data_IF_145182210276
#
_entry.id   IF_145182210276
#
_cell.length_a   1.000
_cell.length_b   1.000
_cell.length_c   1.000
_cell.angle_alpha   90.00
_cell.angle_beta   90.00
_cell.angle_gamma   90.00
#
_symmetry.space_group_name_H-M   'P 1'
#
loop_
_entity.id
_entity.type
_entity.pdbx_description
1 polymer ?
#
# COMPACT_ATOMS: atom_id res chain seq x y z
N UNK A 1 7.90 -52.60 -22.82
CA UNK A 1 7.19 -51.76 -22.67
C UNK A 1 7.16 -51.02 -23.33
N UNK A 2 5.44 -50.76 -23.55
CA UNK A 2 5.01 -49.55 -24.89
C UNK A 2 5.44 -48.36 -24.62
N UNK A 3 6.24 -47.73 -25.55
CA UNK A 3 6.35 -45.95 -25.57
C UNK A 3 5.09 -45.31 -24.96
N UNK A 4 3.49 -45.89 -24.48
CA UNK A 4 3.06 -44.77 -24.15
C UNK A 4 2.71 -44.89 -22.72
N UNK A 5 3.36 -46.14 -21.92
CA UNK A 5 3.76 -46.01 -20.14
C UNK A 5 4.42 -44.65 -19.59
N UNK A 6 5.47 -44.76 -21.01
CA UNK A 6 6.84 -43.59 -20.74
C UNK A 6 6.19 -42.10 -20.43
N UNK A 7 5.23 -42.05 -21.75
CA UNK A 7 4.71 -40.69 -21.59
C UNK A 7 3.81 -40.04 -20.45
N UNK A 8 3.18 -40.83 -19.49
CA UNK A 8 2.71 -40.78 -18.66
C UNK A 8 3.18 -40.18 -17.13
N UNK A 9 4.10 -40.85 -17.09
CA UNK A 9 5.39 -40.06 -15.93
C UNK A 9 5.87 -39.00 -16.27
N UNK A 10 6.42 -38.79 -17.55
CA UNK A 10 6.99 -37.31 -17.89
C UNK A 10 5.83 -36.42 -17.35
N UNK A 11 4.72 -36.20 -17.90
CA UNK A 11 3.66 -35.27 -17.55
C UNK A 11 3.07 -35.32 -16.04
N UNK A 12 3.46 -36.12 -15.53
CA UNK A 12 2.66 -35.73 -13.81
C UNK A 12 3.98 -35.71 -13.34
N UNK A 13 5.23 -36.04 -13.48
CA UNK A 13 6.43 -34.99 -12.91
C UNK A 13 7.06 -33.84 -12.37
N UNK A 14 6.43 -33.28 -13.90
CA UNK A 14 6.86 -31.89 -14.44
C UNK A 14 5.72 -30.72 -14.16
N UNK A 15 4.27 -31.73 -14.70
CA UNK A 15 3.12 -30.09 -14.68
C UNK A 15 2.90 -30.13 -12.46
N UNK A 16 3.17 -30.98 -11.52
CA UNK A 16 2.59 -31.22 -10.80
C UNK A 16 3.34 -30.00 -9.67
N UNK A 17 5.40 -29.65 -10.12
CA UNK A 17 5.78 -28.84 -9.50
C UNK A 17 5.14 -27.37 -9.76
N UNK A 18 4.66 -27.41 -10.92
CA UNK A 18 4.66 -25.90 -11.65
C UNK A 18 3.05 -25.55 -11.06
N UNK A 19 2.33 -26.36 -11.11
CA UNK A 19 0.89 -25.89 -10.31
C UNK A 19 0.83 -25.83 -9.02
N UNK A 20 1.94 -26.74 -8.05
CA UNK A 20 2.05 -26.02 -6.73
C UNK A 20 2.45 -24.95 -6.65
N UNK A 21 3.53 -24.46 -7.42
CA UNK A 21 4.08 -22.90 -7.84
C UNK A 21 3.52 -21.80 -7.48
N UNK A 22 2.11 -22.54 -8.67
CA UNK A 22 0.90 -21.66 -9.10
C UNK A 22 0.16 -20.94 -7.64
N UNK A 23 0.06 -22.29 -6.57
CA UNK A 23 -0.97 -22.39 -5.56
C UNK A 23 -0.13 -21.29 -4.43
N UNK A 24 0.87 -21.02 -4.85
CA UNK A 24 1.43 -20.24 -3.07
C UNK A 24 1.81 -18.96 -3.71
N UNK A 25 1.60 -18.22 -4.66
CA UNK A 25 1.72 -17.01 -4.77
C UNK A 25 0.52 -16.34 -4.35
N UNK A 26 0.86 -16.12 -3.08
CA UNK A 26 0.08 -15.23 -2.45
C UNK A 26 0.27 -13.78 -2.54
N UNK A 27 -1.19 -12.62 -3.43
CA UNK A 27 -0.47 -11.51 -4.00
C UNK A 27 0.02 -10.77 -2.71
N UNK A 28 1.31 -10.36 -2.63
CA UNK A 28 2.28 -9.34 -1.95
C UNK A 28 1.01 -7.97 -1.94
N UNK A 29 0.71 -7.82 -1.11
CA UNK A 29 -0.10 -6.77 -0.72
C UNK A 29 0.33 -5.91 -0.02
N UNK A 30 0.79 -4.18 -0.47
CA UNK A 30 1.25 -3.29 0.11
C UNK A 30 0.34 -2.40 1.15
N UNK A 31 0.62 -1.83 1.83
CA UNK A 31 -0.39 -1.12 3.07
C UNK A 31 0.62 0.23 3.84
N UNK A 32 -0.43 1.13 3.72
CA UNK A 32 0.67 2.28 4.97
C UNK A 32 -0.74 3.60 4.74
N UNK A 33 -0.49 4.84 4.80
CA UNK A 33 -0.49 5.80 5.12
C UNK A 33 0.21 7.40 5.20
N UNK A 34 0.03 8.38 4.84
CA UNK A 34 0.73 9.69 5.40
C UNK A 34 0.58 9.66 6.82
N UNK A 35 1.55 10.06 7.54
CA UNK A 35 1.40 10.06 9.20
C UNK A 35 2.28 11.50 9.07
N UNK A 36 2.79 11.68 8.38
CA UNK A 36 3.63 12.84 8.50
C UNK A 36 3.62 13.90 7.51
N UNK A 37 2.47 14.90 7.07
CA UNK A 37 1.72 15.48 7.52
C UNK A 37 0.78 14.39 7.99
N UNK A 38 -0.49 14.39 8.98
CA UNK A 38 -1.33 13.51 8.98
C UNK A 38 -2.21 13.19 8.06
N UNK A 39 -2.62 12.29 7.71
CA UNK A 39 -3.78 12.01 6.70
C UNK A 39 -5.01 11.65 7.22
N UNK A 40 -6.22 12.13 6.31
CA UNK A 40 -7.58 12.00 7.25
C UNK A 40 -8.05 10.84 7.94
N UNK A 41 -7.37 9.38 7.06
CA UNK A 41 -7.87 8.60 7.65
C UNK A 41 -6.95 7.93 8.51
N UNK A 42 -5.75 8.18 9.07
CA UNK A 42 -4.87 8.35 9.56
C UNK A 42 -5.34 8.83 10.94
N UNK A 43 -5.56 10.06 10.94
CA UNK A 43 -6.22 10.80 12.12
C UNK A 43 -7.87 10.46 12.30
N UNK A 44 -8.44 9.86 11.53
CA UNK A 44 -9.74 9.27 11.97
C UNK A 44 -9.62 8.15 12.68
N UNK A 45 -8.47 7.25 12.22
CA UNK A 45 -8.30 5.74 12.93
C UNK A 45 -7.63 6.10 14.40
N UNK A 46 -6.46 6.97 14.26
CA UNK A 46 -6.53 7.65 15.84
C UNK A 46 -7.09 7.92 16.73
N UNK A 47 -8.22 9.15 16.12
CA UNK A 47 -9.50 9.13 17.27
C UNK A 47 -10.40 8.06 17.64
N UNK A 48 -10.22 6.66 16.86
CA UNK A 48 -10.91 5.80 17.11
C UNK A 48 -12.23 5.39 16.64
N UNK A 49 -12.10 4.76 15.78
CA UNK A 49 -13.18 4.39 14.64
C UNK A 49 -14.47 4.23 15.34
N UNK A 50 -14.92 3.71 16.57
CA UNK A 50 -16.51 3.23 16.61
C UNK A 50 -17.06 4.84 17.63
N UNK A 51 -15.97 5.35 17.90
CA UNK A 51 -16.89 6.93 18.77
C UNK A 51 -15.39 8.06 18.60
N UNK A 52 -15.39 8.33 17.06
CA UNK A 52 -14.16 9.64 16.55
C UNK A 52 -14.50 10.99 17.55
N UNK A 53 -13.73 11.85 17.59
CA UNK A 53 -13.84 12.95 18.40
C UNK A 53 -14.06 13.84 17.48
N UNK A 54 -13.71 14.36 16.44
CA UNK A 54 -14.00 15.46 15.41
C UNK A 54 -15.27 15.26 14.71
N UNK A 55 -15.89 16.21 14.45
CA UNK A 55 -17.32 16.43 13.95
C UNK A 55 -17.15 15.98 12.25
N UNK A 56 -15.76 16.12 11.64
CA UNK A 56 -15.31 15.32 10.22
C UNK A 56 -15.31 14.08 10.28
N UNK A 57 -14.57 13.33 11.31
CA UNK A 57 -14.19 12.26 11.29
C UNK A 57 -15.48 11.61 11.81
N UNK A 58 -16.72 12.23 12.65
CA UNK A 58 -17.94 11.68 13.22
C UNK A 58 -18.42 11.13 11.66
N UNK A 59 -18.36 12.09 10.69
CA UNK A 59 -19.67 12.48 9.43
C UNK A 59 -18.63 11.23 8.21
N UNK A 60 -17.74 11.18 8.89
CA UNK A 60 -16.66 10.13 7.34
C UNK A 60 -17.33 8.75 7.79
N UNK A 61 -17.70 8.33 9.26
CA UNK A 61 -18.08 7.36 10.29
C UNK A 61 -19.64 7.09 9.63
N UNK A 62 -20.51 8.11 9.75
CA UNK A 62 -21.44 8.43 9.38
C UNK A 62 -21.82 8.13 7.72
N UNK A 63 -20.63 8.36 7.12
CA UNK A 63 -20.91 8.39 5.74
C UNK A 63 -20.59 6.93 5.09
N UNK A 64 -19.33 6.41 5.41
CA UNK A 64 -18.81 5.18 4.92
C UNK A 64 -18.43 4.03 5.82
N UNK A 65 -19.23 4.24 7.49
CA UNK A 65 -19.07 3.36 8.50
C UNK A 65 -17.81 3.34 8.95
N UNK A 66 -17.69 2.14 10.28
CA UNK A 66 -16.14 2.68 11.02
C UNK A 66 -15.50 1.74 10.18
N UNK A 67 -15.33 0.32 9.06
CA UNK A 67 -14.39 -0.33 8.81
C UNK A 67 -13.56 0.10 7.68
N UNK A 68 -13.97 1.38 7.09
CA UNK A 68 -12.72 2.09 5.84
C UNK A 68 -11.60 2.74 7.37
N UNK A 69 -12.19 3.09 8.71
CA UNK A 69 -10.76 3.40 9.49
C UNK A 69 -10.08 2.19 10.15
N UNK A 70 -10.83 1.30 10.11
CA UNK A 70 -10.57 0.11 10.47
C UNK A 70 -9.24 -0.28 9.40
N UNK A 71 -9.71 -0.28 8.24
CA UNK A 71 -8.59 -0.11 7.12
C UNK A 71 -7.79 0.88 6.49
N UNK A 72 -7.16 1.50 7.59
CA UNK A 72 -6.69 3.34 7.13
C UNK A 72 -5.52 2.76 6.14
N UNK A 73 -4.78 1.97 6.53
CA UNK A 73 -3.70 1.47 5.58
C UNK A 73 -4.10 0.98 3.77
N UNK A 74 -5.46 1.04 4.07
CA UNK A 74 -5.99 0.36 2.58
C UNK A 74 -6.75 1.32 1.89
N UNK A 75 -6.21 2.55 1.67
CA UNK A 75 -7.22 3.25 0.46
C UNK A 75 -5.78 3.51 -0.60
N UNK A 76 -6.00 2.05 -1.59
CA UNK A 76 -5.74 1.74 -2.73
C UNK A 76 -6.38 1.71 -3.91
N UNK A 77 -5.82 1.44 -5.24
CA UNK A 77 -6.53 1.10 -6.74
C UNK A 77 -5.22 -0.33 -7.35
N UNK A 78 -5.79 -1.32 -7.21
CA UNK A 78 -4.89 -2.72 -7.03
C UNK A 78 -4.08 -2.76 -8.46
N UNK A 79 -4.66 -1.93 -9.44
CA UNK A 79 -4.53 -1.50 -10.99
C UNK A 79 -4.22 -0.46 -11.20
N UNK A 80 -3.77 0.11 -10.52
CA UNK A 80 -3.44 1.88 -11.07
C UNK A 80 -2.50 1.61 -12.29
N UNK A 81 -1.48 0.78 -12.06
CA UNK A 81 -0.81 1.25 -13.12
C UNK A 81 0.05 2.63 -13.79
N UNK A 82 -0.04 3.78 -12.98
CA UNK A 82 0.24 5.16 -13.02
C UNK A 82 -0.96 6.05 -13.68
N UNK A 83 -2.02 5.39 -13.83
CA UNK A 83 -3.10 5.55 -14.49
C UNK A 83 -4.49 6.94 -13.46
N UNK A 84 -3.67 7.38 -12.29
CA UNK A 84 -4.29 8.00 -11.24
C UNK A 84 -5.45 8.42 -11.82
N UNK A 85 -5.27 10.00 -12.90
CA UNK A 85 -6.35 10.75 -13.15
C UNK A 85 -7.42 10.07 -14.17
N UNK A 86 -7.27 8.92 -14.47
CA UNK A 86 -7.70 8.31 -15.55
C UNK A 86 -9.41 7.50 -14.57
N UNK A 87 -8.58 7.05 -13.34
CA UNK A 87 -9.19 6.45 -12.75
C UNK A 87 -9.98 6.72 -11.33
N UNK A 88 -10.03 7.76 -10.93
CA UNK A 88 -9.91 8.71 -10.19
C UNK A 88 -10.91 10.04 -10.50
N UNK A 89 -11.91 9.71 -10.70
CA UNK A 89 -12.97 11.28 -10.80
C UNK A 89 -12.71 11.98 -9.93
N UNK A 90 -12.84 13.59 -10.30
CA UNK A 90 -12.79 14.29 -9.43
C UNK A 90 -13.90 14.15 -8.61
N UNK A 91 -13.62 15.05 -7.00
CA UNK A 91 -14.37 14.55 -5.66
C UNK A 91 -14.32 13.43 -5.82
N UNK A 92 -12.85 12.81 -5.83
CA UNK A 92 -12.98 10.94 -5.31
C UNK A 92 -11.72 10.83 -5.35
N UNK A 93 -10.86 12.11 -4.65
CA UNK A 93 -9.67 11.59 -4.69
C UNK A 93 -9.28 11.05 -3.16
N UNK A 94 -9.91 11.79 -2.46
CA UNK A 94 -9.32 10.93 -1.24
C UNK A 94 -9.70 9.49 -0.99
N UNK A 95 -10.50 8.93 -1.55
CA UNK A 95 -11.28 7.54 -1.31
C UNK A 95 -10.51 6.65 -2.35
N UNK A 96 -9.97 7.59 -3.48
CA UNK A 96 -9.36 6.49 -4.80
C UNK A 96 -10.52 6.42 -5.38
N UNK A 97 -11.48 6.96 -5.34
CA UNK A 97 -12.97 6.20 -6.10
C UNK A 97 -13.15 4.93 -5.48
N UNK A 98 -12.74 4.41 -4.38
CA UNK A 98 -13.37 3.30 -3.82
C UNK A 98 -14.58 3.46 -2.37
N UNK A 99 -15.93 3.15 -2.56
CA UNK A 99 -16.99 3.25 -2.17
C UNK A 99 -16.46 2.97 -0.40
N UNK A 100 -15.67 2.41 -0.14
CA UNK A 100 -15.36 2.11 1.37
C UNK A 100 -15.01 3.40 1.79
N UNK A 101 -14.50 3.88 1.23
CA UNK A 101 -13.65 4.77 1.94
C UNK A 101 -14.38 6.77 1.25
N UNK A 102 -15.38 6.44 0.76
CA UNK A 102 -16.25 7.14 0.31
C UNK A 102 -16.67 8.38 1.42
N UNK A 103 -16.40 8.20 2.89
CA UNK A 103 -16.54 9.34 3.73
C UNK A 103 -15.41 10.39 3.76
N UNK A 104 -13.76 9.78 3.22
CA UNK A 104 -12.93 10.75 3.20
C UNK A 104 -13.24 11.66 2.39
N UNK A 105 -13.84 11.90 1.02
CA UNK A 105 -14.41 12.61 0.09
C UNK A 105 -14.71 14.23 0.61
N UNK A 106 -15.98 14.18 2.02
CA UNK A 106 -16.52 14.62 2.20
C UNK A 106 -16.03 16.24 2.35
N UNK A 107 -16.46 17.28 1.69
CA UNK A 107 -16.07 18.65 1.38
C UNK A 107 -16.15 19.42 2.50
N UNK A 108 -15.40 19.40 3.92
CA UNK A 108 -15.61 20.29 4.97
C UNK A 108 -14.31 20.95 5.52
N UNK A 109 -14.46 22.10 5.78
CA UNK A 109 -13.77 23.07 6.45
C UNK A 109 -13.19 22.22 7.94
N UNK A 110 -13.37 21.60 8.68
CA UNK A 110 -13.36 21.49 10.07
C UNK A 110 -12.50 19.70 10.19
N UNK A 111 -12.07 19.14 8.64
CA UNK A 111 -11.05 18.01 9.18
C UNK A 111 -9.89 18.67 9.78
N UNK A 112 -9.37 17.73 11.09
CA UNK A 112 -8.30 17.68 12.08
C UNK A 112 -6.75 18.06 10.89
N UNK A 113 -6.37 18.88 10.81
CA UNK A 113 -5.27 19.54 10.27
C UNK A 113 -3.82 19.91 10.55
N UNK A 114 -2.50 19.35 10.06
CA UNK A 114 -1.71 19.53 10.73
C UNK A 114 -1.06 21.19 10.51
N UNK A 115 -0.76 21.76 11.17
CA UNK A 115 0.29 23.45 11.03
C UNK A 115 1.63 22.90 10.17
N UNK A 116 1.45 23.53 8.81
CA UNK A 116 2.60 23.64 8.42
C UNK A 116 3.29 24.57 7.79
N UNK A 117 4.70 24.63 7.32
CA UNK A 117 5.43 26.22 7.16
C UNK A 117 6.02 25.96 5.79
N UNK A 118 6.40 26.82 5.01
CA UNK A 118 6.86 26.48 3.83
C UNK A 118 8.45 26.59 3.94
N UNK A 119 8.79 25.73 3.24
CA UNK A 119 10.98 25.14 3.40
C UNK A 119 10.48 23.67 3.51
N UNK A 120 11.67 23.51 4.58
CA UNK A 120 12.32 21.76 4.32
C UNK A 120 11.15 20.78 4.72
N UNK A 121 10.82 19.94 4.53
CA UNK A 121 10.34 19.16 5.70
C UNK A 121 10.46 17.72 5.32
N UNK A 122 10.55 17.25 6.53
CA UNK A 122 10.68 15.34 6.29
C UNK A 122 9.31 14.81 6.57
N UNK A 123 9.31 13.89 5.09
CA UNK A 123 7.67 13.33 5.59
C UNK A 123 8.09 12.04 6.19
N UNK A 124 6.83 11.60 6.42
CA UNK A 124 6.60 10.01 7.06
C UNK A 124 5.53 9.54 6.37
N UNK A 125 5.84 8.22 5.95
CA UNK A 125 4.64 7.45 5.35
C UNK A 125 4.75 5.85 6.20
N UNK A 126 3.47 5.71 6.88
CA UNK A 126 3.50 4.53 7.62
C UNK A 126 3.67 3.69 6.77
N UNK A 127 4.63 2.50 6.90
CA UNK A 127 4.14 1.29 5.84
C UNK A 127 4.33 0.11 6.71
N UNK A 128 2.70 -0.40 6.63
CA UNK A 128 2.19 -1.35 7.71
C UNK A 128 2.72 -3.30 6.71
N UNK A 129 2.64 -2.85 5.54
CA UNK A 129 3.33 -4.03 4.53
C UNK A 129 4.14 -2.93 3.56
N UNK A 130 6.00 -3.02 3.53
CA UNK A 130 6.78 -2.42 2.83
C UNK A 130 6.87 -2.98 1.31
N UNK A 131 6.63 -2.41 0.33
CA UNK A 131 6.91 -2.84 -0.86
C UNK A 131 7.94 -1.33 -1.54
N UNK A 132 8.48 -1.71 -3.01
CA UNK A 132 9.07 -0.61 -3.67
C UNK A 132 8.27 0.07 -4.59
N UNK A 133 8.48 1.07 -4.72
CA UNK A 133 7.89 2.28 -5.59
C UNK A 133 8.18 3.68 -5.01
N UNK A 134 7.57 4.21 -5.86
CA UNK A 134 7.83 6.08 -6.30
C UNK A 134 6.78 6.64 -5.35
N UNK A 135 6.87 7.45 -4.61
CA UNK A 135 5.86 8.48 -3.67
C UNK A 135 5.81 9.97 -4.55
N UNK A 136 4.76 10.56 -4.53
CA UNK A 136 4.66 11.72 -5.13
C UNK A 136 3.73 12.52 -4.21
N UNK A 137 4.28 13.74 -3.67
CA UNK A 137 3.28 14.91 -2.79
C UNK A 137 3.05 16.02 -3.61
N UNK A 138 1.56 16.28 -3.77
CA UNK A 138 1.04 17.22 -4.40
C UNK A 138 0.70 18.64 -3.65
N UNK A 139 0.73 19.44 -4.18
CA UNK A 139 0.01 20.77 -2.85
C UNK A 139 -1.48 21.21 -3.68
N UNK A 140 -2.58 21.64 -3.32
CA UNK A 140 -3.12 22.20 -3.34
C UNK A 140 -2.66 23.31 -3.91
N UNK A 141 -3.77 24.53 -4.59
CA UNK A 141 -3.69 25.68 -5.34
C UNK A 141 -3.92 26.89 -4.66
N UNK A 142 -3.35 28.18 -4.61
CA UNK A 142 -4.27 29.12 -3.84
C UNK A 142 -5.45 29.48 -4.53
N UNK A 143 -5.97 29.90 -2.86
CA UNK A 143 -7.56 30.04 -3.14
C UNK A 143 -8.03 28.22 -3.40
N UNK A 144 -7.92 27.57 -3.16
CA UNK A 144 -8.38 26.48 -2.68
C UNK A 144 -9.81 26.67 -1.76
N UNK A 145 -10.59 25.55 -1.78
CA UNK A 145 -12.10 25.69 -0.65
C UNK A 145 -11.98 24.40 -0.53
N UNK A 146 -11.54 24.32 0.60
CA UNK A 146 -11.82 22.94 1.69
C UNK A 146 -13.33 22.72 1.62
N UNK A 147 -14.59 23.72 1.50
CA UNK A 147 -15.72 23.13 1.63
C UNK A 147 -16.72 22.58 -0.33
N UNK A 148 -15.57 22.78 -0.88
CA UNK A 148 -15.83 22.16 -2.25
C UNK A 148 -15.55 20.62 -2.85
N UNK A 149 -15.66 19.58 -3.30
CA UNK A 149 -15.33 18.39 -3.69
C UNK A 149 -13.67 18.55 -3.96
N UNK A 150 -13.01 18.24 -3.91
CA UNK A 150 -11.75 18.16 -4.31
C UNK A 150 -11.54 17.65 -5.78
N UNK A 151 -11.07 18.50 -6.80
CA UNK A 151 -10.98 18.29 -8.19
C UNK A 151 -8.91 18.05 -8.38
N UNK A 152 -8.70 17.43 -9.65
CA UNK A 152 -7.57 17.05 -9.80
C UNK A 152 -7.00 18.65 -10.31
N UNK A 153 -8.14 19.41 -10.79
CA UNK A 153 -7.43 20.46 -11.16
C UNK A 153 -7.43 21.70 -9.91
N UNK A 154 -7.50 21.02 -8.66
CA UNK A 154 -7.47 22.06 -7.90
C UNK A 154 -6.14 21.86 -7.14
N UNK A 155 -5.27 20.61 -7.17
CA UNK A 155 -4.07 20.36 -7.01
C UNK A 155 -2.91 20.82 -8.11
N UNK A 156 -1.70 21.41 -7.86
CA UNK A 156 -0.74 21.84 -8.75
C UNK A 156 -0.28 20.82 -9.70
N UNK A 157 0.47 21.28 -10.62
CA UNK A 157 0.39 20.50 -11.52
C UNK A 157 1.50 19.12 -11.72
N UNK A 158 2.46 19.85 -10.92
CA UNK A 158 3.86 19.00 -10.63
C UNK A 158 3.84 18.94 -8.96
N UNK A 159 4.01 17.23 -8.66
CA UNK A 159 4.54 17.35 -6.99
C UNK A 159 5.83 18.36 -6.52
N UNK A 160 6.12 18.57 -5.04
CA UNK A 160 6.26 19.65 -4.66
C UNK A 160 7.64 18.20 -3.79
N UNK A 161 6.90 17.36 -3.62
CA UNK A 161 8.04 16.29 -3.05
C UNK A 161 8.20 15.42 -4.12
N UNK A 162 8.79 14.64 -4.72
CA UNK A 162 9.03 12.95 -5.05
C UNK A 162 10.25 12.16 -4.60
N UNK A 163 10.14 11.05 -4.51
CA UNK A 163 11.12 10.10 -4.13
C UNK A 163 10.98 8.61 -4.46
N UNK A 164 12.38 8.08 -5.16
CA UNK A 164 11.76 6.56 -5.33
C UNK A 164 12.83 5.70 -4.25
N UNK A 165 11.83 4.72 -3.73
CA UNK A 165 12.48 3.54 -3.17
C UNK A 165 12.95 4.23 -1.82
N UNK A 166 12.61 5.00 -0.88
CA UNK A 166 12.88 5.53 0.53
C UNK A 166 13.25 5.27 1.42
N UNK A 167 14.25 5.14 2.12
CA UNK A 167 14.38 4.65 3.50
C UNK A 167 13.45 4.07 4.48
N UNK A 168 13.26 2.80 4.86
CA UNK A 168 11.99 2.55 5.44
C UNK A 168 13.15 2.31 7.04
N UNK A 169 12.43 3.65 7.96
CA UNK A 169 13.00 3.78 9.40
C UNK A 169 11.47 3.31 10.04
N UNK A 170 11.93 2.39 10.99
CA UNK A 170 10.90 2.18 12.18
C UNK A 170 9.61 2.16 11.38
N UNK A 171 9.28 1.48 10.30
CA UNK A 171 8.14 0.87 9.56
C UNK A 171 7.48 2.25 8.99
N UNK A 172 8.06 3.46 8.77
CA UNK A 172 8.15 4.50 8.07
C UNK A 172 9.04 4.87 6.99
N UNK A 173 8.43 5.15 5.70
CA UNK A 173 9.48 5.54 4.89
C UNK A 173 9.84 6.92 4.96
N UNK A 174 10.73 7.46 4.70
CA UNK A 174 11.33 8.72 5.55
C UNK A 174 11.87 9.66 4.04
N UNK A 175 11.20 10.97 3.84
CA UNK A 175 11.79 11.64 3.20
C UNK A 175 11.89 12.25 3.21
N UNK A 176 12.47 13.57 2.28
CA UNK A 176 12.83 15.08 2.54
C UNK A 176 11.83 15.67 1.25
N UNK A 177 11.35 16.78 1.61
CA UNK A 177 10.94 17.58 0.14
C UNK A 177 11.05 19.22 0.71
N UNK A 178 10.10 20.00 -0.12
CA UNK A 178 10.50 21.53 0.16
C UNK A 178 8.87 21.90 0.06
N UNK A 179 8.47 22.00 0.99
CA UNK A 179 6.81 22.61 0.87
C UNK A 179 6.87 24.08 0.53
N UNK A 180 5.86 24.07 -0.67
CA UNK A 180 5.86 25.91 -1.43
C UNK A 180 5.23 26.59 -0.09
N UNK A 181 5.83 27.56 -0.63
CA UNK A 181 4.24 28.89 0.20
C UNK A 181 2.97 28.93 -0.23
N UNK A 182 2.04 29.00 1.09
CA UNK A 182 0.67 28.72 0.92
C UNK A 182 0.33 29.58 2.12
N UNK A 183 -0.89 29.53 2.31
CA UNK A 183 -1.70 30.23 3.38
C UNK A 183 -2.86 29.79 3.33
N UNK A 184 -3.14 29.61 4.64
CA UNK A 184 -4.63 29.39 5.02
C UNK A 184 -4.77 27.99 4.97
N UNK A 185 -6.15 27.18 5.09
CA UNK A 185 -6.24 25.92 4.66
C UNK A 185 -6.05 25.41 3.46
N UNK A 186 -5.22 24.12 3.60
CA UNK A 186 -4.66 23.95 2.02
C UNK A 186 -4.90 21.87 2.53
N UNK A 187 -4.58 21.13 1.13
CA UNK A 187 -4.41 19.59 1.30
C UNK A 187 -3.48 19.12 0.69
N UNK A 188 -2.84 18.35 1.45
CA UNK A 188 -1.48 17.53 0.46
C UNK A 188 -2.00 16.05 0.58
N UNK A 189 -2.35 16.12 -1.01
CA UNK A 189 -2.24 15.28 -1.81
C UNK A 189 -1.07 14.06 -2.14
N UNK A 190 -1.52 12.94 -1.97
CA UNK A 190 -0.10 11.65 -1.86
C UNK A 190 -0.26 10.65 -2.21
N UNK A 191 0.31 10.25 -3.33
CA UNK A 191 -0.01 9.12 -4.24
C UNK A 191 1.52 8.09 -3.91
N UNK A 192 1.34 6.82 -3.72
CA UNK A 192 2.15 5.85 -3.83
C UNK A 192 2.58 5.36 -4.29
N UNK A 193 2.94 5.29 -5.53
CA UNK A 193 2.75 4.08 -6.74
C UNK A 193 3.97 2.91 -6.58
N UNK A 194 3.62 1.57 -6.38
CA UNK A 194 4.35 0.16 -6.68
C UNK A 194 5.17 -0.04 -7.66
N UNK A 195 6.64 0.18 -7.89
CA UNK A 195 7.50 -0.44 -8.77
C UNK A 195 7.24 -1.65 -9.00
N UNK A 196 6.96 -2.56 -7.97
CA UNK A 196 7.22 -4.06 -8.24
C UNK A 196 5.17 -4.69 -8.44
N UNK A 197 4.31 -3.82 -8.64
CA UNK A 197 2.98 -4.82 -8.96
C UNK A 197 2.16 -2.87 -9.58
N UNK A 198 1.18 -2.76 -10.25
CA UNK A 198 0.41 -1.63 -10.71
C UNK A 198 -0.13 -1.68 -9.63
N UNK A 199 -0.24 -1.92 -8.29
CA UNK A 199 -1.19 -1.01 -7.21
C UNK A 199 -0.52 0.20 -7.07
N UNK A 200 -1.52 1.11 -6.52
CA UNK A 200 -1.02 2.21 -5.94
C UNK A 200 -1.95 2.90 -4.80
N UNK A 201 -1.57 3.54 -3.79
CA UNK A 201 -2.12 4.12 -2.33
C UNK A 201 -1.96 5.85 -2.35
N UNK A 202 -3.48 6.26 -1.80
CA UNK A 202 -3.30 7.17 -1.94
C UNK A 202 -3.59 8.22 -0.45
N UNK A 203 -3.45 9.21 -0.36
CA UNK A 203 -3.74 9.88 0.94
C UNK A 203 -3.99 11.48 0.97
N UNK A 204 -4.98 11.68 1.41
CA UNK A 204 -5.30 13.15 1.67
C UNK A 204 -4.56 13.54 3.32
N UNK A 205 -3.93 14.69 3.62
CA UNK A 205 -3.57 15.51 4.61
C UNK A 205 -3.85 16.59 4.59
N UNK A 206 -4.88 17.35 5.81
CA UNK A 206 -5.11 18.35 5.21
C UNK A 206 -4.15 18.94 6.37
N UNK A 207 -3.60 20.19 6.09
CA UNK A 207 -2.93 21.19 6.34
C UNK A 207 -3.46 22.87 6.57
N UNK A 208 -2.90 23.34 7.59
CA UNK A 208 -2.97 25.00 7.65
C UNK A 208 -1.46 26.08 7.72
N UNK A 209 -1.64 26.76 6.67
CA UNK A 209 -0.23 27.73 7.15
C UNK A 209 -0.79 29.40 7.24
N UNK A 210 0.24 29.88 8.13
CA UNK A 210 0.55 30.94 8.41
C UNK A 210 -0.49 31.11 10.21
N UNK A 211 -1.01 29.78 10.81
CA UNK A 211 -1.08 29.80 12.14
C UNK A 211 -0.11 28.95 12.94
N UNK A 212 0.60 30.00 14.12
CA UNK A 212 1.49 29.87 15.00
C UNK A 212 1.04 28.69 15.87
N UNK A 213 1.81 27.65 15.47
CA UNK A 213 2.23 26.48 16.38
C UNK A 213 2.95 25.87 15.33
N UNK A 214 4.19 25.71 15.72
CA UNK A 214 5.41 24.55 15.69
C UNK A 214 5.39 23.87 16.95
N UNK A 215 4.79 22.34 16.78
CA UNK A 215 4.83 21.43 17.83
C UNK A 215 6.47 21.71 18.32
N UNK A 216 6.64 21.77 19.66
CA UNK A 216 7.73 21.27 20.13
C UNK A 216 8.69 21.85 21.59
N UNK A 217 7.16 22.18 22.49
CA UNK A 217 7.71 22.44 23.75
C UNK A 217 6.61 21.99 24.81
N UNK A 218 7.40 21.10 26.01
CA UNK A 218 6.29 20.36 27.14
C UNK A 218 4.86 21.71 27.57
N UNK A 219 4.35 21.03 27.89
CA UNK A 219 3.14 21.75 28.52
C UNK A 219 3.55 22.02 30.05
N UNK A 220 3.48 23.66 29.97
CA UNK A 220 3.13 24.28 31.42
C UNK A 220 2.11 24.81 31.21
N UNK A 221 0.89 25.04 31.96
CA UNK A 221 0.22 25.67 32.28
C UNK A 221 0.02 27.34 32.30
N UNK A 222 -0.35 27.82 31.90
CA UNK A 222 -0.74 29.45 32.32
C UNK A 222 -2.41 29.72 31.94
N UNK A 223 -3.62 30.06 33.13
CA UNK A 223 -4.84 30.16 32.81
C UNK A 223 -4.50 31.69 32.85
N UNK A 224 -5.13 32.01 31.90
CA UNK A 224 -5.13 33.70 31.53
C UNK A 224 -7.00 33.99 31.42
N UNK A 225 -7.70 34.07 31.99
CA UNK A 225 -9.16 34.60 31.61
C UNK A 225 -9.52 35.41 30.97
N UNK A 226 -10.78 34.81 30.34
CA UNK A 226 -11.89 36.07 29.51
C UNK A 226 -11.29 37.26 28.58
N UNK A 227 -11.79 37.11 27.12
CA UNK A 227 -12.46 38.41 26.79
C UNK A 227 -13.77 37.97 25.92
N UNK A 228 -15.05 38.58 25.96
CA UNK A 228 -16.39 38.20 25.83
C UNK A 228 -16.80 39.01 24.35
N UNK A 229 -17.09 38.37 23.52
CA UNK A 229 -17.97 39.05 22.15
C UNK A 229 -18.02 38.32 21.35
N UNK A 230 -19.04 37.84 21.09
CA UNK A 230 -20.18 38.11 19.56
C UNK A 230 -20.31 37.00 18.40
N UNK A 231 -20.80 35.83 19.22
CA UNK A 231 -21.77 35.43 17.59
C UNK A 231 -20.92 35.31 16.21
N UNK A 232 -20.72 33.84 16.43
CA UNK A 232 -21.28 33.02 15.06
C UNK A 232 -21.04 31.51 15.13
N UNK A 233 -21.98 31.00 15.06
CA UNK A 233 -21.89 29.46 15.56
C UNK A 233 -20.64 28.75 14.62
N UNK A 234 -19.67 29.40 15.17
CA UNK A 234 -17.79 28.65 14.78
C UNK A 234 -18.20 27.15 15.35
N UNK A 235 -18.30 26.00 14.99
CA UNK A 235 -17.60 24.43 15.55
C UNK A 235 -16.22 24.60 16.02
N UNK A 236 -16.09 24.72 17.17
CA UNK A 236 -14.72 24.68 18.01
C UNK A 236 -13.91 23.60 16.78
N UNK A 237 -12.65 24.39 16.80
CA UNK A 237 -11.49 23.73 15.89
C UNK A 237 -11.23 22.18 16.69
N UNK A 238 -11.21 21.61 15.36
CA UNK A 238 -10.92 20.39 15.14
C UNK A 238 -9.20 20.06 16.20
N UNK A 239 -9.16 19.08 17.02
CA UNK A 239 -7.97 18.72 17.90
C UNK A 239 -6.53 18.76 16.79
N UNK A 240 -5.83 18.86 17.16
CA UNK A 240 -4.49 18.20 16.16
C UNK A 240 -4.77 17.12 16.17
N UNK A 241 -4.42 16.81 14.29
CA UNK A 241 -4.27 15.49 14.22
C UNK A 241 -3.14 14.49 14.76
N UNK A 242 -2.84 13.42 15.06
CA UNK A 242 -2.40 12.58 15.33
C UNK A 242 -2.20 11.54 14.69
N UNK A 243 -1.37 10.81 14.16
CA UNK A 243 -0.67 9.77 13.34
C UNK A 243 -1.72 7.93 14.63
N UNK A 244 -1.61 7.08 14.09
CA UNK A 244 -1.58 6.15 14.41
C UNK A 244 -0.93 5.66 15.45
N UNK A 245 -0.74 5.58 16.82
CA UNK A 245 -0.06 4.36 17.40
C UNK A 245 -0.01 2.77 17.44
N UNK A 246 1.60 2.36 17.84
CA UNK A 246 1.43 1.32 16.96
C UNK A 246 0.38 0.69 18.33
N UNK A 247 0.49 0.81 19.14
CA UNK A 247 -0.62 -0.14 20.15
C UNK A 247 -2.53 0.04 19.43
N UNK A 248 -3.37 1.49 18.86
CA UNK A 248 -4.01 1.85 17.99
C UNK A 248 -4.00 0.61 17.19
N UNK A 249 -3.21 0.52 16.10
CA UNK A 249 -2.86 -0.26 15.10
C UNK A 249 -2.95 -2.05 15.60
N UNK A 250 -2.19 -1.96 16.78
CA UNK A 250 -2.59 -3.73 17.19
C UNK A 250 -4.18 -4.33 17.31
N UNK A 251 -4.68 -2.91 18.02
CA UNK A 251 -5.82 -3.17 18.78
C UNK A 251 -7.19 -3.30 17.13
N UNK A 252 -6.75 -2.33 16.39
CA UNK A 252 -7.13 -2.20 15.55
C UNK A 252 -7.56 -3.32 14.38
N UNK A 253 -6.33 -4.33 14.50
CA UNK A 253 -5.81 -5.41 13.76
C UNK A 253 -6.44 -6.41 13.50
N UNK A 254 -7.48 -6.77 14.80
CA UNK A 254 -8.69 -8.10 14.60
C UNK A 254 -9.71 -7.28 14.14
N UNK A 255 -9.93 -5.84 13.52
CA UNK A 255 -11.33 -6.14 12.84
C UNK A 255 -10.73 -5.40 11.38
N UNK A 256 -9.45 -5.20 11.17
CA UNK A 256 -9.08 -4.75 9.82
C UNK A 256 -9.60 -5.84 8.55
N UNK A 257 -9.77 -5.54 7.25
CA UNK A 257 -10.25 -6.53 6.19
C UNK A 257 -9.19 -6.85 5.84
N UNK A 258 -8.17 -5.36 5.86
CA UNK A 258 -6.88 -5.28 5.78
C UNK A 258 -5.81 -6.57 5.87
N UNK A 259 -5.32 -7.25 4.98
CA UNK A 259 -4.37 -8.30 4.92
C UNK A 259 -2.87 -7.81 5.80
N UNK A 260 -2.51 -7.74 7.24
CA UNK A 260 -1.62 -7.29 7.82
C UNK A 260 -1.14 -9.04 8.38
N UNK A 261 -0.05 -8.76 8.44
CA UNK A 261 0.75 -10.32 9.18
C UNK A 261 -0.08 -11.33 9.32
N UNK A 262 -1.03 -11.28 8.52
CA UNK A 262 -1.92 -12.90 8.41
C UNK A 262 -3.08 -12.69 9.53
N UNK A 263 -3.32 -11.81 9.47
CA UNK A 263 -5.12 -11.63 10.01
C UNK A 263 -5.99 -10.56 9.20
N UNK A 264 -5.70 -10.48 8.12
CA UNK A 264 -7.26 -10.43 7.14
C UNK A 264 -8.33 -11.22 7.09
N UNK A 265 -8.98 -11.41 6.57
CA UNK A 265 -10.10 -12.04 5.98
C UNK A 265 -9.93 -12.90 4.99
N UNK A 266 -8.14 -13.32 4.73
CA UNK A 266 -8.43 -14.12 3.67
C UNK A 266 -9.17 -13.62 1.93
N UNK A 267 -9.91 -12.77 2.06
CA UNK A 267 -11.16 -12.04 0.96
C UNK A 267 -10.58 -11.66 0.09
N UNK A 268 -10.47 -11.68 -1.24
CA UNK A 268 -10.26 -10.90 -2.51
C UNK A 268 -11.37 -9.85 -2.56
N UNK A 269 -12.37 -10.61 -2.45
CA UNK A 269 -13.48 -9.18 -2.38
C UNK A 269 -13.09 -7.95 -1.46
N UNK A 270 -12.63 -8.23 -0.09
CA UNK A 270 -12.20 -6.62 0.59
C UNK A 270 -11.30 -5.60 0.49
N UNK A 271 -10.66 -5.78 -0.70
CA UNK A 271 -9.48 -5.13 -1.28
C UNK A 271 -10.63 -4.17 -2.09
N UNK A 272 -10.36 -3.20 -2.82
CA UNK A 272 -11.02 -1.99 -3.61
C UNK A 272 -11.47 -3.15 -4.86
N UNK A 273 -12.53 -3.19 -5.08
CA UNK A 273 -13.22 -3.95 -6.15
C UNK A 273 -12.20 -3.58 -7.33
N UNK A 274 -11.61 -5.08 -7.86
CA UNK A 274 -10.90 -4.89 -9.35
C UNK A 274 -11.52 -4.26 -10.39
N UNK A 275 -11.63 -2.76 -10.58
CA UNK A 275 -12.16 -2.34 -11.46
C UNK A 275 -11.38 -2.83 -12.75
N UNK A 276 -12.24 -3.35 -13.94
CA UNK A 276 -11.34 -4.06 -15.04
C UNK A 276 -10.44 -3.11 -15.90
N UNK A 277 -9.20 -4.10 -15.85
CA UNK A 277 -8.30 -3.33 -16.32
C UNK A 277 -8.64 -2.64 -18.13
N UNK A 278 -8.36 -1.52 -18.30
CA UNK A 278 -8.53 -1.74 -19.80
C UNK A 278 -7.70 -2.22 -21.04
N UNK A 279 -8.08 -2.86 -22.09
CA UNK A 279 -7.72 -3.71 -22.59
C UNK A 279 -6.25 -3.52 -23.40
N UNK A 280 -5.11 -4.60 -23.26
CA UNK A 280 -3.78 -4.30 -23.73
C UNK A 280 -4.02 -3.52 -25.42
N UNK A 281 -3.13 -2.88 -25.48
CA UNK A 281 -2.60 -2.14 -27.17
C UNK A 281 -2.63 -3.38 -28.15
N UNK A 282 -3.14 -3.19 -29.39
CA UNK A 282 -3.03 -4.62 -30.30
C UNK A 282 -1.57 -4.18 -30.69
N UNK A 283 -0.80 -5.84 -31.05
CA UNK A 283 0.43 -5.83 -30.87
C UNK A 283 0.60 -5.53 -32.15
N UNK A 284 1.53 -4.85 -33.20
CA UNK A 284 2.09 -4.77 -34.77
C UNK A 284 2.33 -6.25 -34.86
N UNK A 285 2.58 -6.88 -35.59
CA UNK A 285 3.09 -7.79 -36.31
C UNK A 285 4.30 -7.49 -37.13
N UNK A 286 5.25 -8.16 -36.38
CA UNK A 286 6.69 -8.29 -37.19
C UNK A 286 7.00 -9.47 -37.46
N UNK A 287 7.30 -9.79 -38.65
CA UNK A 287 7.66 -11.11 -39.34
C UNK A 287 9.02 -11.53 -38.65
N UNK A 288 8.77 -12.96 -38.30
CA UNK A 288 9.70 -14.14 -38.28
C UNK A 288 11.63 -13.51 -38.00
N UNK A 289 12.22 -14.21 -37.09
CA UNK A 289 12.77 -15.17 -37.26
C UNK A 289 13.23 -16.09 -35.97
N UNK A 290 14.05 -16.47 -36.51
CA UNK A 290 13.99 -17.97 -35.52
C UNK A 290 14.92 -18.13 -34.14
N UNK A 291 14.94 -18.87 -33.60
CA UNK A 291 15.78 -18.76 -31.81
C UNK A 291 16.94 -18.78 -31.82
N UNK A 292 17.62 -17.82 -31.57
CA UNK A 292 19.49 -18.49 -31.16
C UNK A 292 18.79 -18.61 -29.59
N UNK A 293 20.27 -19.51 -28.77
CA UNK A 293 20.10 -19.71 -27.71
C UNK A 293 21.46 -19.16 -26.83
N UNK A 294 20.93 -17.94 -26.50
CA UNK A 294 21.82 -17.30 -25.39
C UNK A 294 21.77 -18.06 -24.27
N UNK A 295 22.63 -18.93 -23.49
CA UNK A 295 22.94 -18.82 -22.15
C UNK A 295 22.84 -17.82 -21.29
N UNK A 296 22.10 -17.88 -20.17
CA UNK A 296 21.46 -17.18 -19.12
C UNK A 296 22.93 -16.66 -18.40
N UNK A 297 23.22 -15.99 -18.10
CA UNK A 297 24.42 -15.68 -16.73
C UNK A 297 23.61 -15.74 -15.94
N UNK A 298 24.37 -16.68 -14.69
CA UNK A 298 23.68 -16.38 -12.89
C UNK A 298 23.28 -14.59 -12.62
N UNK A 299 22.57 -14.57 -12.67
CA UNK A 299 22.16 -13.19 -11.80
C UNK A 299 20.78 -12.81 -11.74
N UNK A 300 19.87 -13.39 -12.25
CA UNK A 300 18.32 -13.09 -12.26
C UNK A 300 17.85 -13.57 -10.63
N UNK A 301 17.32 -12.56 -10.10
CA UNK A 301 16.73 -12.76 -8.38
C UNK A 301 15.48 -12.47 -8.71
N UNK A 302 14.77 -13.53 -8.53
CA UNK A 302 13.37 -13.49 -8.07
C UNK A 302 13.06 -12.91 -6.85
N UNK A 303 12.10 -11.82 -7.32
CA UNK A 303 11.53 -11.09 -6.27
C UNK A 303 12.12 -10.99 -4.63
N UNK A 304 13.07 -10.09 -4.86
CA UNK A 304 13.01 -10.07 -3.04
C UNK A 304 12.71 -9.09 -2.03
N UNK A 305 11.33 -9.96 -1.52
CA UNK A 305 10.61 -9.19 -0.52
C UNK A 305 11.57 -8.92 0.73
N UNK A 306 11.57 -7.97 1.22
CA UNK A 306 12.69 -7.50 1.95
C UNK A 306 12.85 -7.57 3.30
N UNK A 307 13.06 -9.15 3.72
CA UNK A 307 13.48 -9.49 4.47
C UNK A 307 14.82 -9.65 5.37
N UNK A 308 14.60 -9.95 6.63
CA UNK A 308 16.45 -9.15 7.32
C UNK A 308 16.73 -10.77 7.17
N UNK A 309 18.28 -11.07 6.98
CA UNK A 309 18.85 -12.28 6.21
C UNK A 309 18.79 -13.52 6.87
N UNK A 310 17.51 -13.35 7.87
CA UNK A 310 17.56 -14.95 8.27
C UNK A 310 16.79 -16.20 7.60
N UNK A 311 15.84 -14.81 6.33
CA UNK A 311 14.96 -16.11 6.39
C UNK A 311 15.33 -17.11 4.91
N UNK A 312 17.32 -16.40 4.29
CA UNK A 312 17.83 -16.77 2.98
C UNK A 312 17.99 -18.20 3.49
N UNK A 313 18.35 -18.94 4.90
CA UNK A 313 18.75 -19.80 5.24
C UNK A 313 17.71 -21.02 5.56
N UNK A 314 16.40 -20.69 5.67
CA UNK A 314 14.97 -21.31 4.93
C UNK A 314 15.05 -21.95 3.88
N UNK A 315 15.19 -21.13 2.62
CA UNK A 315 15.14 -21.57 1.47
C UNK A 315 16.26 -22.31 0.93
N UNK A 316 17.51 -22.19 1.26
CA UNK A 316 18.64 -22.85 0.62
C UNK A 316 18.42 -24.32 1.40
N UNK A 317 17.61 -24.34 2.68
CA UNK A 317 17.26 -25.67 2.87
C UNK A 317 16.59 -26.67 2.55
N UNK A 318 15.36 -25.90 1.93
CA UNK A 318 14.48 -26.72 1.02
C UNK A 318 14.67 -27.55 -0.15
N UNK A 319 15.62 -26.18 -1.20
CA UNK A 319 15.85 -27.22 -2.04
C UNK A 319 17.20 -28.08 -2.22
N UNK A 320 17.51 -28.06 -1.12
CA UNK A 320 18.67 -29.35 -0.33
C UNK A 320 18.03 -30.66 -0.36
N UNK A 321 16.76 -30.45 0.25
CA UNK A 321 16.26 -31.84 0.79
C UNK A 321 15.63 -32.10 -0.46
N UNK A 322 14.87 -31.43 -1.14
CA UNK A 322 14.63 -31.47 -2.80
C UNK A 322 15.39 -32.75 -3.46
N UNK A 323 16.85 -32.44 -3.59
CA UNK A 323 17.85 -32.86 -4.78
C UNK A 323 18.54 -34.03 -3.68
N UNK A 324 18.42 -34.34 -2.83
CA UNK A 324 18.65 -35.54 -1.99
C UNK A 324 17.24 -36.82 -2.35
N UNK A 325 16.54 -36.28 -1.93
CA UNK A 325 14.81 -37.64 -2.45
C UNK A 325 15.11 -37.56 -3.67
N UNK A 326 15.47 -36.76 -4.75
CA UNK A 326 15.32 -37.45 -6.13
C UNK A 326 16.33 -38.44 -6.11
N UNK A 327 17.40 -37.64 -5.46
CA UNK A 327 18.62 -38.98 -5.80
C UNK A 327 18.49 -40.67 -5.49
N UNK A 328 18.17 -40.30 -4.47
CA UNK A 328 17.70 -41.67 -3.36
C UNK A 328 16.67 -42.51 -4.61
N UNK A 329 15.46 -41.63 -4.82
CA UNK A 329 14.85 -42.44 -5.52
C UNK A 329 15.03 -42.85 -7.05
N UNK A 330 15.83 -42.41 -7.62
CA UNK A 330 16.75 -42.64 -9.08
C UNK A 330 17.37 -43.75 -8.36
N UNK A 331 18.27 -43.66 -7.58
CA UNK A 331 19.29 -44.81 -7.12
C UNK A 331 18.30 -46.23 -7.00
N UNK A 332 17.20 -46.37 -6.20
CA UNK A 332 16.28 -47.58 -6.07
C UNK A 332 15.99 -47.94 -6.99
N UNK A 333 15.03 -47.16 -7.69
CA UNK A 333 14.56 -47.60 -9.62
C UNK A 333 15.99 -48.26 -10.31
N UNK A 334 16.91 -47.81 -10.40
CA UNK A 334 17.88 -48.33 -10.67
C UNK A 334 18.54 -49.55 -10.30
N UNK A 335 18.78 -50.07 -8.88
CA UNK A 335 18.56 -50.77 -8.56
C UNK A 335 17.94 -52.18 -8.28
N UNK A 336 15.94 -51.33 -8.15
CA UNK A 336 15.28 -52.91 -9.10
C UNK A 336 15.51 -53.36 -10.54
N UNK A 337 15.74 -52.16 -11.31
CA UNK A 337 15.92 -52.65 -12.67
C UNK A 337 17.22 -53.81 -13.28
N UNK A 338 18.25 -53.55 -12.28
CA UNK A 338 19.36 -54.73 -12.05
C UNK A 338 18.69 -55.82 -11.77
N UNK A 339 18.48 -55.81 -10.82
CA UNK A 339 17.71 -56.85 -9.95
C UNK A 339 16.52 -58.14 -11.06
N UNK A 340 16.17 -57.54 -11.32
CA UNK A 340 15.13 -57.85 -12.69
C UNK A 340 15.69 -58.43 -13.76
N UNK A 341 16.83 -57.66 -14.53
CA UNK A 341 17.81 -58.44 -15.38
C UNK A 341 18.91 -60.00 -15.03
N UNK A 342 18.92 -59.87 -13.77
CA UNK A 342 19.47 -60.78 -13.22
C UNK A 342 18.62 -62.14 -13.14
N UNK A 343 17.50 -62.46 -13.71
CA UNK A 343 16.62 -63.34 -13.27
C UNK A 343 16.29 -64.41 -14.33
N UNK A 344 17.08 -64.06 -15.40
CA UNK A 344 17.15 -64.87 -16.69
C UNK A 344 18.12 -65.70 -17.63
N UNK A 345 19.05 -65.44 -16.65
CA UNK A 345 20.24 -66.35 -16.88
C UNK A 345 20.76 -67.29 -15.77
N UNK A 346 20.15 -68.43 -15.82
CA UNK A 346 20.59 -69.98 -15.50
C UNK A 346 19.72 -70.37 -14.77
#
# INVERSE_FOLDING_TARGET
MTARRKAAGVLALGLAPLALAGLTATPAVAHGSLTDPVSRVSACFAEGPESPKSAACQAAVAAGGTQALYDWNGVNIANAAGKHRDLIPDGKLCSAANDKFKGLDLPRADWPATALSAGKHTFRFRATAPHKGSFELYMTKPGYDATKPLAWSDLEAKPFAEVTDPVLENGSYVFDGTIPERSGRQLVYTIWQRSDSPEAFYACSDVTFGGGSAGGGSAEKEEGERGAGGDAGAEAPAPAPSAPSEEAITEGAEKSSVEHNGHGDDDADTGAKVTAAAPAAPETKAEGNAPEVNTASKDEVLAETGGSGSSTYLAIGGAGVLAAGAAVLFASQRRRAAAASGRHSR
#
